data_IF_391736717578
#
_entry.id   IF_391736717578
#
_cell.length_a   1.000
_cell.length_b   1.000
_cell.length_c   1.000
_cell.angle_alpha   90.00
_cell.angle_beta   90.00
_cell.angle_gamma   90.00
#
_symmetry.space_group_name_H-M   'P 1'
#
loop_
_entity.id
_entity.type
_entity.pdbx_description
1 polymer ?
#
# COMPACT_ATOMS: atom_id res chain seq x y z
N UNK A 1 6.30 7.79 4.97
CA UNK A 1 7.50 6.63 4.45
C UNK A 1 7.20 5.64 5.92
N UNK A 2 7.21 5.50 7.47
CA UNK A 2 7.06 4.80 8.22
C UNK A 2 5.69 4.12 8.15
N UNK A 3 4.16 4.67 7.99
CA UNK A 3 2.92 4.02 8.02
C UNK A 3 2.80 2.62 6.56
N UNK A 4 3.88 3.37 5.36
CA UNK A 4 4.02 2.54 4.24
C UNK A 4 4.33 1.17 4.67
N UNK A 5 5.83 1.99 5.09
CA UNK A 5 6.69 0.10 5.22
C UNK A 5 5.97 -0.69 6.51
N UNK A 6 5.61 -0.60 7.47
CA UNK A 6 5.05 -1.30 8.29
C UNK A 6 3.60 -1.79 7.96
N UNK A 7 2.89 -1.13 6.91
CA UNK A 7 1.85 -1.51 6.75
C UNK A 7 1.83 -2.48 5.63
N UNK A 8 2.63 -2.42 4.52
CA UNK A 8 3.24 -3.61 3.24
C UNK A 8 3.76 -4.81 4.03
N UNK A 9 4.88 -4.69 5.58
CA UNK A 9 4.96 -5.71 6.06
C UNK A 9 4.02 -6.87 6.56
N UNK A 10 3.42 -6.21 7.25
CA UNK A 10 2.15 -6.79 7.89
C UNK A 10 1.38 -7.52 7.63
N UNK A 11 0.80 -6.98 6.69
CA UNK A 11 0.04 -7.09 5.49
C UNK A 11 -0.01 -7.39 4.06
N UNK A 12 0.97 -7.85 3.75
CA UNK A 12 1.50 -8.38 2.27
C UNK A 12 2.37 -9.18 2.92
N UNK A 13 3.78 -8.85 3.61
CA UNK A 13 4.61 -10.07 3.47
C UNK A 13 5.08 -10.73 4.62
N UNK A 14 4.07 -10.62 5.55
CA UNK A 14 3.85 -11.70 6.73
C UNK A 14 2.81 -12.40 6.72
N UNK A 15 1.82 -12.19 5.44
CA UNK A 15 0.77 -12.83 5.39
C UNK A 15 0.48 -14.00 4.15
N UNK A 16 2.35 -13.60 3.56
CA UNK A 16 2.07 -14.70 2.14
C UNK A 16 3.25 -15.42 2.19
N UNK A 17 3.20 -16.40 1.61
CA UNK A 17 4.49 -17.35 1.48
C UNK A 17 4.49 -17.26 -0.20
N UNK A 18 5.53 -16.68 -0.59
CA UNK A 18 5.95 -16.25 -1.84
C UNK A 18 6.36 -17.38 -2.84
N UNK A 19 6.03 -17.99 -3.96
CA UNK A 19 6.88 -18.94 -4.64
C UNK A 19 7.79 -18.45 -5.83
N UNK A 20 7.60 -17.27 -6.18
CA UNK A 20 8.18 -16.08 -7.17
C UNK A 20 8.33 -14.54 -7.05
N UNK A 21 8.84 -13.70 -7.90
CA UNK A 21 9.09 -12.57 -7.64
C UNK A 21 7.86 -12.41 -8.59
N UNK A 22 7.49 -12.75 -9.18
CA UNK A 22 6.34 -12.59 -10.17
C UNK A 22 5.05 -12.58 -8.96
N UNK A 23 4.57 -13.23 -8.34
CA UNK A 23 3.36 -13.20 -7.56
C UNK A 23 3.35 -12.10 -6.56
N UNK A 24 4.59 -12.15 -6.06
CA UNK A 24 4.95 -10.88 -5.12
C UNK A 24 4.12 -9.55 -5.72
N UNK A 25 5.50 -9.07 -7.19
CA UNK A 25 4.45 -8.02 -7.72
C UNK A 25 2.89 -7.79 -8.06
N UNK A 26 2.30 -9.10 -8.06
CA UNK A 26 0.81 -8.99 -8.14
C UNK A 26 0.07 -8.88 -7.02
N UNK A 27 0.38 -9.48 -5.98
CA UNK A 27 -0.22 -9.25 -4.66
C UNK A 27 0.10 -7.49 -4.60
N UNK A 28 1.74 -7.06 -4.45
CA UNK A 28 2.03 -6.09 -4.45
C UNK A 28 1.26 -4.76 -5.05
N UNK A 29 0.92 -4.73 -6.70
CA UNK A 29 0.03 -4.38 -7.08
C UNK A 29 -1.47 -3.79 -6.62
N UNK A 30 -2.08 -5.07 -6.03
CA UNK A 30 -3.42 -5.15 -5.57
C UNK A 30 -3.46 -4.13 -3.65
N UNK A 31 -2.45 -4.80 -3.67
CA UNK A 31 -2.72 -4.30 -2.23
C UNK A 31 -2.29 -2.49 -2.21
N UNK A 32 -1.05 -1.73 -3.46
CA UNK A 32 -1.24 -0.73 -3.63
C UNK A 32 -2.32 0.18 -3.97
N UNK A 33 -3.43 -0.43 -4.95
CA UNK A 33 -4.25 -0.07 -4.94
C UNK A 33 -5.22 0.24 -4.01
N UNK A 34 -5.56 -0.79 -3.33
CA UNK A 34 -6.07 -0.50 -1.92
C UNK A 34 -5.81 0.85 -0.92
N UNK A 35 -4.01 0.49 -0.48
CA UNK A 35 -3.33 1.20 -0.04
C UNK A 35 -3.43 3.06 -0.54
N UNK A 36 -3.42 3.04 -2.12
CA UNK A 36 -3.63 4.41 -2.52
C UNK A 36 -4.95 4.93 -2.55
N UNK A 37 -5.37 4.15 -2.71
CA UNK A 37 -7.18 4.51 -2.77
C UNK A 37 -8.23 4.68 -2.16
N UNK A 38 -8.29 3.57 -1.19
CA UNK A 38 -9.12 3.07 -0.25
C UNK A 38 -8.87 3.55 1.07
N UNK A 39 -7.35 3.20 1.13
CA UNK A 39 -7.11 3.80 2.95
C UNK A 39 -7.36 5.12 3.17
N UNK A 40 -8.68 5.30 4.44
CA UNK A 40 -8.53 7.03 5.23
C UNK A 40 -7.33 7.42 5.44
N UNK A 41 -6.47 8.20 5.57
CA UNK A 41 -5.57 8.62 5.97
C UNK A 41 -6.55 10.03 6.90
N UNK A 42 -6.57 9.69 7.96
CA UNK A 42 -6.90 10.51 8.75
C UNK A 42 -6.07 11.87 9.03
N UNK A 43 -4.82 12.10 8.79
CA UNK A 43 -4.32 12.58 9.37
C UNK A 43 -4.18 13.78 7.34
N UNK A 44 -4.87 13.80 6.62
CA UNK A 44 -4.82 14.46 5.69
C UNK A 44 -6.44 14.95 5.06
N UNK A 45 -7.42 14.37 6.15
CA UNK A 45 -8.69 14.72 5.86
C UNK A 45 -9.68 13.96 4.88
N UNK A 46 -9.00 12.70 5.40
CA UNK A 46 -9.99 11.43 4.46
C UNK A 46 -9.17 11.11 3.10
N UNK A 47 -8.34 12.11 2.81
CA UNK A 47 -7.57 11.65 1.38
C UNK A 47 -6.94 10.46 1.06
N UNK A 48 -6.75 9.60 0.20
CA UNK A 48 -5.66 8.87 -0.09
C UNK A 48 -4.48 9.33 -0.47
N UNK A 49 -3.39 8.09 -0.41
CA UNK A 49 -2.12 9.09 -0.37
C UNK A 49 -1.50 9.33 -1.90
N UNK A 50 -2.45 8.89 -3.06
CA UNK A 50 -2.09 9.36 -4.46
C UNK A 50 -2.73 11.40 -4.39
N UNK A 51 -3.40 11.45 -3.66
CA UNK A 51 -3.76 12.97 -3.26
C UNK A 51 -2.39 13.99 -3.22
N UNK A 52 -1.61 13.65 -2.81
CA UNK A 52 0.01 13.94 -2.73
C UNK A 52 0.58 14.12 -3.71
N UNK A 53 0.18 13.07 -4.89
CA UNK A 53 1.03 13.19 -6.11
C UNK A 53 0.76 14.10 -7.11
N UNK A 54 -0.52 14.35 -7.17
CA UNK A 54 -0.59 15.25 -8.48
C UNK A 54 -0.63 16.68 -7.76
N UNK A 55 0.04 17.06 -6.69
CA UNK A 55 0.16 18.54 -6.29
C UNK A 55 1.78 19.24 -6.74
N UNK A 56 2.53 18.18 -7.17
CA UNK A 56 4.26 18.25 -7.31
C UNK A 56 4.48 18.82 -8.38
#
# INVERSE_FOLDING_TARGET
>A
MQRFTRSYREEVLDLHLFDSLQQVREITEKWLEVYNYERPHDALGDMPPVGDLEAA
#
